data_IF_446929697492
#
_entry.id   IF_446929697492
#
_cell.length_a   1.000
_cell.length_b   1.000
_cell.length_c   1.000
_cell.angle_alpha   90.00
_cell.angle_beta   90.00
_cell.angle_gamma   90.00
#
_symmetry.space_group_name_H-M   'P 1'
#
loop_
_entity.id
_entity.type
_entity.pdbx_description
1 polymer ?
#
# COMPACT_ATOMS: atom_id res chain seq x y z
N UNK A 1 35.66 1.30 -11.28
CA UNK A 1 35.35 2.62 -11.98
C UNK A 1 35.25 3.12 -10.57
N UNK A 2 35.68 4.87 -10.78
CA UNK A 2 35.46 5.78 -9.31
C UNK A 2 33.81 5.85 -9.02
N UNK A 3 33.27 5.57 -7.76
CA UNK A 3 32.28 6.16 -7.28
C UNK A 3 32.33 7.29 -6.45
N UNK A 4 31.29 8.28 -6.33
CA UNK A 4 31.41 9.35 -6.14
C UNK A 4 30.15 9.81 -4.48
N UNK A 5 30.69 9.99 -3.92
CA UNK A 5 29.66 10.19 -2.21
C UNK A 5 29.34 11.92 -2.32
N UNK A 6 28.08 12.41 -2.66
CA UNK A 6 27.62 13.01 -2.85
C UNK A 6 26.75 13.93 -1.20
N UNK A 7 27.46 14.84 -0.75
CA UNK A 7 26.46 15.65 -0.02
C UNK A 7 25.80 16.77 -0.19
N UNK A 8 24.56 16.71 -0.04
CA UNK A 8 23.77 17.80 -0.26
C UNK A 8 22.93 18.73 0.52
N UNK A 9 22.60 19.58 0.39
CA UNK A 9 21.74 20.58 1.13
C UNK A 9 20.57 20.55 0.11
N UNK A 10 19.17 19.84 0.65
CA UNK A 10 18.14 19.48 -0.41
C UNK A 10 16.95 20.27 1.20
N UNK A 11 16.23 21.13 0.11
CA UNK A 11 15.27 22.00 1.30
C UNK A 11 13.89 20.92 0.95
N UNK A 12 13.18 20.54 2.06
CA UNK A 12 12.40 19.48 2.07
C UNK A 12 11.19 20.05 1.39
N UNK A 13 10.97 21.06 1.81
CA UNK A 13 9.45 22.04 1.92
C UNK A 13 9.28 22.46 0.77
N UNK A 14 10.51 22.68 -0.25
CA UNK A 14 9.98 23.02 -1.55
C UNK A 14 10.89 22.01 -2.71
N UNK A 15 11.46 21.05 -1.82
CA UNK A 15 11.28 19.49 -2.99
C UNK A 15 12.65 20.05 -3.85
N UNK A 16 13.60 20.83 -3.52
CA UNK A 16 14.72 21.45 -4.79
C UNK A 16 15.93 21.59 -3.57
N UNK A 17 17.10 20.53 -4.48
CA UNK A 17 18.09 20.52 -4.34
C UNK A 17 18.80 22.14 -4.36
N UNK A 18 19.23 22.42 -3.08
CA UNK A 18 19.71 23.62 -3.44
C UNK A 18 21.54 24.20 -3.34
N UNK A 19 22.05 22.82 -3.05
CA UNK A 19 23.67 22.80 -3.43
C UNK A 19 23.96 21.67 -2.81
N UNK A 20 25.21 21.77 -4.07
CA UNK A 20 25.93 20.60 -3.51
C UNK A 20 27.24 20.72 -2.35
N UNK A 21 27.15 19.86 -1.21
CA UNK A 21 28.28 20.83 -0.08
C UNK A 21 29.81 20.11 -0.23
N UNK A 22 29.44 19.01 -0.45
CA UNK A 22 30.61 18.33 -0.58
C UNK A 22 30.86 16.85 -1.37
N UNK A 23 31.84 16.70 -2.15
CA UNK A 23 32.01 15.14 -2.98
C UNK A 23 33.23 14.77 -2.55
N UNK A 24 33.33 13.19 -2.22
CA UNK A 24 34.16 12.59 -2.02
C UNK A 24 34.37 11.30 -2.52
N UNK A 25 35.66 11.63 -3.56
CA UNK A 25 36.18 10.37 -4.83
C UNK A 25 36.29 8.90 -3.34
N UNK A 26 35.76 7.93 -4.23
CA UNK A 26 35.42 6.76 -3.32
C UNK A 26 36.07 5.58 -4.65
N UNK A 27 36.89 4.92 -4.34
CA UNK A 27 37.21 3.53 -4.79
C UNK A 27 36.40 2.15 -4.68
N UNK A 28 35.75 1.63 -5.13
CA UNK A 28 35.09 0.61 -4.58
C UNK A 28 35.55 -0.73 -4.14
N UNK A 29 36.88 -0.63 -5.05
CA UNK A 29 38.43 -1.87 -4.08
C UNK A 29 38.70 -1.86 -3.11
N UNK A 30 38.57 -0.46 -2.47
CA UNK A 30 39.27 -0.24 -0.77
C UNK A 30 38.16 -1.11 -0.03
N UNK A 31 38.77 -2.50 0.07
CA UNK A 31 37.74 -3.21 1.36
C UNK A 31 38.11 -3.27 2.68
N UNK A 32 39.02 -1.89 2.93
CA UNK A 32 38.43 -1.42 4.38
C UNK A 32 37.30 -0.49 5.14
N UNK A 33 36.64 -0.89 5.73
CA UNK A 33 35.35 -0.37 6.35
C UNK A 33 36.15 1.32 7.43
N UNK A 34 35.40 2.49 7.24
CA UNK A 34 35.89 3.20 7.97
C UNK A 34 34.44 4.37 7.92
N UNK A 35 34.21 5.23 8.85
CA UNK A 35 33.54 6.47 8.58
C UNK A 35 33.76 7.18 8.14
N UNK A 36 33.51 7.90 7.36
CA UNK A 36 33.02 9.30 5.86
C UNK A 36 33.17 10.40 7.08
N UNK A 37 34.45 11.16 8.05
CA UNK A 37 33.72 12.19 8.14
C UNK A 37 34.14 13.39 7.09
N UNK A 38 33.09 14.72 7.74
CA UNK A 38 33.79 15.98 6.62
C UNK A 38 33.95 17.31 7.73
N UNK A 39 34.50 18.30 7.48
CA UNK A 39 34.53 19.51 8.16
C UNK A 39 33.39 19.78 8.46
N UNK A 40 33.83 20.78 10.01
CA UNK A 40 32.91 21.64 10.55
C UNK A 40 31.78 22.02 10.26
N UNK A 41 32.76 22.99 8.99
CA UNK A 41 32.38 24.31 8.22
C UNK A 41 31.09 23.50 6.98
N UNK A 42 31.21 21.93 6.43
CA UNK A 42 30.33 21.43 5.93
C UNK A 42 29.44 20.68 6.67
N UNK A 43 29.34 20.75 7.82
CA UNK A 43 27.94 19.85 8.71
C UNK A 43 27.24 21.26 8.84
N UNK A 44 27.90 23.13 9.09
CA UNK A 44 26.96 23.98 9.45
C UNK A 44 26.46 24.04 8.39
N UNK A 45 27.04 23.90 6.83
CA UNK A 45 26.28 24.40 5.69
C UNK A 45 25.03 22.88 5.53
N UNK A 46 25.30 21.81 5.99
CA UNK A 46 24.16 21.21 5.96
C UNK A 46 23.34 20.91 6.98
N UNK A 47 23.54 21.68 8.27
CA UNK A 47 22.46 21.70 9.26
C UNK A 47 22.74 20.72 9.94
N UNK A 48 23.40 19.96 10.15
CA UNK A 48 23.78 18.92 10.73
C UNK A 48 24.65 19.23 12.16
N UNK A 49 24.85 18.71 13.50
CA UNK A 49 26.05 18.98 14.50
C UNK A 49 27.13 17.94 14.49
N UNK A 50 26.66 16.55 13.88
CA UNK A 50 27.57 15.83 13.79
C UNK A 50 27.06 14.98 12.71
N UNK A 51 28.41 13.92 11.86
CA UNK A 51 27.77 12.71 10.64
C UNK A 51 28.42 11.76 11.23
N UNK A 52 27.60 10.86 10.57
CA UNK A 52 28.32 9.01 11.19
C UNK A 52 28.21 7.99 9.82
N UNK A 53 28.71 8.24 8.86
CA UNK A 53 28.49 7.58 7.63
C UNK A 53 29.66 6.30 7.24
N UNK A 54 29.32 5.39 7.06
CA UNK A 54 30.30 4.19 6.99
C UNK A 54 29.94 3.87 5.16
N UNK A 55 31.48 3.37 4.72
CA UNK A 55 31.78 3.37 3.34
C UNK A 55 31.74 2.27 2.93
N UNK A 56 29.66 1.12 3.48
CA UNK A 56 29.56 0.02 2.81
C UNK A 56 29.56 -0.38 1.32
N UNK A 57 30.04 -1.72 1.07
CA UNK A 57 29.94 -1.96 -0.54
C UNK A 57 29.29 -3.31 -0.81
N UNK A 58 27.68 -3.01 -0.21
CA UNK A 58 26.93 -4.43 -0.81
C UNK A 58 26.60 -4.71 -2.48
N UNK A 59 26.98 -5.57 -2.73
CA UNK A 59 26.59 -5.39 -4.18
C UNK A 59 24.91 -6.01 -4.78
N UNK A 60 24.03 -6.05 -3.23
CA UNK A 60 22.63 -6.12 -3.27
C UNK A 60 22.20 -4.36 -2.71
N UNK A 61 22.51 -3.23 -3.51
CA UNK A 61 22.15 -2.07 -3.17
C UNK A 61 20.38 -1.99 -3.84
N UNK A 62 19.66 -2.97 -3.53
CA UNK A 62 18.59 -2.33 -3.33
C UNK A 62 18.15 -1.31 -2.52
N UNK A 63 17.78 0.04 -3.15
CA UNK A 63 18.07 0.93 -2.36
C UNK A 63 16.25 1.01 -1.47
N UNK A 64 16.61 0.77 -0.06
CA UNK A 64 15.32 1.33 0.97
C UNK A 64 14.95 2.38 0.36
N UNK A 65 13.90 2.99 0.18
CA UNK A 65 13.90 4.20 -0.55
C UNK A 65 12.88 4.90 0.83
N UNK A 66 13.38 6.26 1.27
CA UNK A 66 12.84 6.99 2.44
C UNK A 66 11.81 7.28 1.01
N UNK A 67 10.55 7.49 1.24
CA UNK A 67 9.24 7.41 0.49
C UNK A 67 9.52 9.41 -0.08
N UNK A 68 9.98 9.55 0.71
CA UNK A 68 10.32 12.09 0.11
C UNK A 68 11.27 12.11 0.17
N UNK A 69 12.72 11.28 0.05
CA UNK A 69 13.88 11.69 -0.45
C UNK A 69 14.82 11.05 -1.13
N UNK A 70 15.59 11.57 -2.21
CA UNK A 70 16.53 10.82 -3.08
C UNK A 70 17.48 10.70 -2.78
N UNK A 71 18.51 10.28 -1.62
CA UNK A 71 19.73 10.14 -1.69
C UNK A 71 20.07 9.27 -0.39
N UNK A 72 21.46 8.32 -0.95
CA UNK A 72 21.66 7.61 -0.25
C UNK A 72 22.65 7.86 1.15
N UNK A 73 21.98 7.32 2.72
CA UNK A 73 22.09 7.41 3.73
C UNK A 73 22.38 6.28 4.55
N UNK A 74 23.90 6.30 4.70
CA UNK A 74 24.31 4.81 5.80
C UNK A 74 23.02 4.63 7.05
N UNK A 75 22.57 3.17 7.07
CA UNK A 75 21.80 2.70 8.30
C UNK A 75 22.40 3.62 9.70
N UNK A 76 21.51 4.20 9.92
CA UNK A 76 21.07 4.21 11.54
C UNK A 76 20.91 3.63 12.58
N UNK A 77 21.16 3.01 13.21
CA UNK A 77 21.09 1.84 13.98
C UNK A 77 19.88 2.71 14.74
N UNK A 78 18.74 2.18 14.71
CA UNK A 78 17.33 2.35 15.27
C UNK A 78 16.92 1.47 16.41
N UNK A 79 16.77 1.64 17.87
CA UNK A 79 16.38 0.62 18.59
C UNK A 79 15.52 -0.45 18.31
N UNK A 80 15.29 -1.49 18.35
CA UNK A 80 13.91 -2.35 17.95
C UNK A 80 12.84 -1.86 18.62
N UNK A 81 12.71 -1.57 19.75
CA UNK A 81 11.36 -1.21 20.46
C UNK A 81 10.86 0.43 19.24
N UNK A 82 11.94 0.79 18.37
CA UNK A 82 11.11 2.22 18.06
C UNK A 82 10.82 1.71 15.99
N UNK A 83 11.22 0.59 15.97
CA UNK A 83 11.25 -0.06 14.74
C UNK A 83 9.93 -0.76 14.60
N UNK A 84 9.50 -1.50 16.02
CA UNK A 84 8.12 -1.57 16.22
C UNK A 84 6.98 -1.13 16.24
N UNK A 85 7.39 0.02 16.66
CA UNK A 85 6.19 0.83 16.82
C UNK A 85 5.94 1.38 15.29
N UNK A 86 6.80 2.13 14.51
CA UNK A 86 7.30 2.07 12.74
C UNK A 86 6.28 1.31 12.06
N UNK A 87 6.57 -0.01 12.54
CA UNK A 87 5.72 -1.05 11.76
C UNK A 87 4.69 -1.13 11.98
N UNK A 88 4.37 -0.85 13.33
CA UNK A 88 2.78 -0.83 13.98
C UNK A 88 1.65 -0.16 13.46
N UNK A 89 2.39 1.25 13.33
CA UNK A 89 1.78 2.14 12.81
C UNK A 89 1.30 2.20 10.85
N UNK A 90 2.85 1.28 10.46
CA UNK A 90 2.69 1.57 9.37
C UNK A 90 1.29 -0.06 8.80
N UNK A 91 1.24 -0.81 9.72
CA UNK A 91 0.40 -1.38 9.63
C UNK A 91 -1.15 -1.11 9.85
N UNK A 92 -1.14 -0.14 11.09
CA UNK A 92 -2.62 0.54 11.17
C UNK A 92 -2.92 1.33 10.02
N UNK A 93 -1.93 1.98 9.37
CA UNK A 93 -2.70 2.87 8.06
C UNK A 93 -2.89 1.81 7.20
N UNK A 94 -2.02 0.88 6.96
CA UNK A 94 -2.86 -0.07 5.64
C UNK A 94 -3.91 -0.85 6.07
N UNK A 95 -4.36 -1.52 7.26
CA UNK A 95 -5.46 -2.09 7.28
C UNK A 95 -6.78 -0.81 7.52
N UNK A 96 -6.35 0.68 8.20
CA UNK A 96 -7.50 1.15 7.89
C UNK A 96 -8.03 1.53 6.33
N UNK A 97 -6.77 1.56 5.26
CA UNK A 97 -6.94 1.80 4.19
C UNK A 97 -7.69 0.57 3.40
N UNK A 98 -7.73 -0.80 3.89
CA UNK A 98 -7.92 -1.74 3.38
C UNK A 98 -9.97 -1.68 4.39
N UNK A 99 -10.05 -1.23 4.76
CA UNK A 99 -11.35 -1.20 5.55
C UNK A 99 -12.25 -0.39 4.66
N UNK A 100 -11.73 0.69 4.48
CA UNK A 100 -12.58 1.72 4.05
C UNK A 100 -12.62 1.40 2.46
N UNK A 101 -11.57 0.93 1.56
CA UNK A 101 -11.92 0.12 0.69
C UNK A 101 -12.67 -0.83 0.40
N UNK A 102 -13.25 -1.88 1.75
CA UNK A 102 -14.44 -2.70 1.63
C UNK A 102 -15.25 -2.29 1.82
N UNK A 103 -15.66 -0.85 2.74
CA UNK A 103 -16.78 -0.48 2.83
C UNK A 103 -17.24 0.00 1.57
N UNK A 104 -16.23 0.92 0.71
CA UNK A 104 -16.56 1.33 -0.68
C UNK A 104 -17.29 0.07 -1.51
N UNK A 105 -16.89 -0.80 -1.49
CA UNK A 105 -17.60 -2.16 -1.93
C UNK A 105 -19.12 -3.09 -1.39
N UNK A 106 -18.71 -2.96 -0.11
CA UNK A 106 -19.90 -2.99 0.49
C UNK A 106 -20.99 -1.81 -0.22
N UNK A 107 -20.60 -1.12 -0.36
CA UNK A 107 -21.73 0.44 -0.55
C UNK A 107 -22.43 -0.18 -2.25
N UNK A 108 -21.38 -0.38 -3.01
CA UNK A 108 -21.57 -0.46 -4.13
C UNK A 108 -22.28 -2.11 -4.66
N UNK A 109 -22.42 -2.93 -3.62
CA UNK A 109 -23.13 -4.33 -3.47
C UNK A 109 -24.60 -3.57 -3.49
N UNK A 110 -24.60 -3.18 -2.61
CA UNK A 110 -26.22 -2.53 -1.68
C UNK A 110 -26.82 -1.79 -2.57
N UNK A 111 -26.04 -0.88 -3.47
CA UNK A 111 -26.63 -0.02 -4.51
C UNK A 111 -26.86 -0.96 -5.59
N UNK A 112 -26.59 -1.98 -6.19
CA UNK A 112 -27.03 -2.95 -7.22
C UNK A 112 -28.17 -3.94 -7.14
N UNK A 113 -27.85 -3.97 -5.24
CA UNK A 113 -29.64 -4.58 -4.55
C UNK A 113 -30.65 -4.06 -5.11
N UNK A 114 -30.54 -2.29 -4.63
CA UNK A 114 -31.72 -1.70 -4.86
C UNK A 114 -31.97 -1.41 -6.88
N UNK A 115 -31.22 -1.88 -7.30
CA UNK A 115 -31.59 -1.82 -9.00
C UNK A 115 -32.16 -2.79 -9.16
N UNK A 116 -31.61 -4.33 -8.66
CA UNK A 116 -32.13 -5.68 -8.67
C UNK A 116 -33.55 -5.84 -8.38
N UNK A 117 -33.89 -5.33 -7.27
CA UNK A 117 -35.39 -5.12 -6.74
C UNK A 117 -36.06 -4.81 -7.46
N UNK A 118 -35.95 -3.81 -8.66
CA UNK A 118 -36.94 -3.41 -9.28
C UNK A 118 -37.16 -4.22 -10.46
N UNK A 119 -36.12 -5.35 -10.94
CA UNK A 119 -36.02 -6.07 -11.76
C UNK A 119 -35.25 -5.51 -12.98
N UNK A 120 -34.49 -4.65 -12.64
CA UNK A 120 -33.87 -3.55 -13.81
C UNK A 120 -32.40 -4.35 -13.26
N UNK A 121 -31.68 -4.90 -14.81
CA UNK A 121 -30.80 -5.37 -15.01
C UNK A 121 -29.02 -4.48 -15.14
N UNK A 122 -28.35 -4.43 -14.37
CA UNK A 122 -27.05 -3.24 -14.10
C UNK A 122 -26.32 -3.03 -15.90
N UNK A 123 -26.13 -2.09 -15.99
CA UNK A 123 -25.76 -1.51 -17.47
C UNK A 123 -24.79 -2.34 -17.75
N UNK A 124 -23.78 -2.78 -17.17
CA UNK A 124 -22.41 -3.50 -17.30
C UNK A 124 -22.48 -4.99 -17.79
N UNK A 125 -24.27 -5.40 -17.84
CA UNK A 125 -24.40 -6.73 -18.35
C UNK A 125 -24.39 -6.77 -19.84
N UNK A 126 -23.85 -7.68 -20.33
CA UNK A 126 -23.63 -8.13 -21.60
C UNK A 126 -24.21 -9.61 -22.25
N UNK A 127 -24.84 -9.62 -23.18
CA UNK A 127 -25.39 -10.62 -23.82
C UNK A 127 -24.01 -10.80 -24.67
N UNK A 128 -23.71 -12.13 -23.88
CA UNK A 128 -21.96 -12.69 -25.48
C UNK A 128 -22.88 -13.55 -26.19
N UNK A 129 -23.71 -14.34 -26.34
CA UNK A 129 -24.58 -15.83 -27.08
C UNK A 129 -25.78 -15.99 -26.76
N UNK A 130 -26.54 -16.35 -27.69
CA UNK A 130 -27.91 -16.62 -28.14
C UNK A 130 -27.83 -18.01 -28.95
N UNK A 131 -28.78 -19.23 -28.59
CA UNK A 131 -28.47 -20.35 -29.04
C UNK A 131 -30.06 -20.80 -28.71
N UNK A 132 -31.28 -21.01 -30.16
CA UNK A 132 -32.49 -20.92 -29.44
C UNK A 132 -33.03 -20.74 -28.47
N UNK A 133 -32.99 -21.39 -27.33
CA UNK A 133 -33.76 -21.19 -26.20
C UNK A 133 -32.32 -20.96 -25.10
N UNK A 134 -31.41 -20.69 -25.29
CA UNK A 134 -30.22 -20.35 -24.25
C UNK A 134 -29.26 -18.97 -24.40
N UNK A 135 -29.54 -18.46 -23.27
CA UNK A 135 -28.65 -17.58 -23.37
C UNK A 135 -27.18 -17.45 -21.99
N UNK A 136 -26.21 -16.84 -22.87
CA UNK A 136 -25.04 -16.72 -22.32
C UNK A 136 -25.04 -15.24 -21.78
N UNK A 137 -24.73 -14.72 -20.84
CA UNK A 137 -24.52 -13.40 -20.20
C UNK A 137 -23.52 -13.36 -19.40
N UNK A 138 -22.56 -12.18 -19.71
CA UNK A 138 -21.34 -11.74 -19.43
C UNK A 138 -21.86 -10.44 -18.02
N UNK A 139 -21.58 -10.68 -16.45
CA UNK A 139 -21.11 -9.54 -15.90
C UNK A 139 -19.66 -9.42 -15.14
N UNK A 140 -19.72 -8.01 -15.47
CA UNK A 140 -18.30 -7.19 -14.66
C UNK A 140 -18.04 -7.15 -13.34
N UNK A 141 -18.31 -7.55 -12.28
CA UNK A 141 -18.19 -7.02 -10.96
C UNK A 141 -17.21 -7.54 -10.20
N UNK A 142 -16.60 -6.46 -9.43
CA UNK A 142 -15.79 -6.15 -8.38
C UNK A 142 -14.65 -6.87 -9.00
N UNK A 143 -14.26 -6.86 -9.97
CA UNK A 143 -13.00 -6.82 -10.49
C UNK A 143 -13.03 -8.19 -10.89
N UNK A 144 -14.40 -9.41 -10.83
CA UNK A 144 -14.41 -10.79 -11.47
C UNK A 144 -15.14 -10.77 -12.37
N UNK A 145 -14.84 -11.44 -13.49
CA UNK A 145 -16.11 -12.12 -14.52
C UNK A 145 -16.70 -13.38 -14.33
N UNK A 146 -18.01 -13.08 -14.03
CA UNK A 146 -19.42 -13.67 -13.88
C UNK A 146 -19.81 -14.03 -15.25
N UNK A 147 -20.45 -15.50 -15.81
CA UNK A 147 -20.98 -16.02 -16.69
C UNK A 147 -22.09 -16.58 -16.36
N UNK A 148 -23.01 -16.38 -16.67
CA UNK A 148 -24.70 -16.94 -16.65
C UNK A 148 -24.88 -17.54 -17.81
N UNK A 149 -25.81 -19.07 -17.48
CA UNK A 149 -26.10 -19.89 -18.51
C UNK A 149 -27.24 -20.30 -18.21
N UNK A 150 -28.53 -19.61 -18.91
CA UNK A 150 -30.24 -20.15 -18.28
C UNK A 150 -30.81 -20.42 -19.87
N UNK A 151 -31.59 -21.17 -20.00
CA UNK A 151 -32.71 -21.03 -20.57
C UNK A 151 -33.76 -20.48 -20.56
N UNK A 152 -34.50 -20.05 -21.99
CA UNK A 152 -35.47 -19.41 -22.56
C UNK A 152 -36.86 -19.38 -21.59
N UNK A 153 -36.72 -18.63 -20.46
CA UNK A 153 -38.53 -18.80 -19.59
C UNK A 153 -39.23 -17.57 -20.24
N UNK A 154 -40.46 -17.54 -20.40
CA UNK A 154 -40.93 -16.16 -20.38
C UNK A 154 -40.48 -15.34 -19.38
N UNK A 155 -39.77 -14.92 -19.21
CA UNK A 155 -39.28 -14.04 -17.99
C UNK A 155 -37.60 -13.83 -17.60
N UNK A 156 -36.87 -13.67 -18.53
CA UNK A 156 -35.58 -14.24 -18.83
C UNK A 156 -35.04 -13.07 -17.96
N UNK A 157 -35.24 -11.50 -17.81
CA UNK A 157 -35.12 -10.25 -17.09
C UNK A 157 -35.11 -10.86 -16.08
N UNK A 158 -36.31 -11.03 -15.36
CA UNK A 158 -36.19 -12.07 -14.11
C UNK A 158 -35.47 -13.11 -13.43
N UNK A 159 -35.29 -13.57 -14.49
CA UNK A 159 -34.50 -15.13 -13.99
C UNK A 159 -32.85 -14.50 -13.75
N UNK A 160 -32.48 -13.74 -14.97
CA UNK A 160 -30.98 -13.13 -14.66
C UNK A 160 -31.15 -12.35 -13.43
N UNK A 161 -31.97 -11.50 -12.98
CA UNK A 161 -31.61 -10.62 -11.68
C UNK A 161 -31.81 -10.99 -10.39
N UNK A 162 -32.17 -12.15 -10.23
CA UNK A 162 -32.40 -13.74 -9.62
C UNK A 162 -30.87 -14.37 -9.54
N UNK A 163 -30.67 -14.58 -10.53
CA UNK A 163 -28.97 -15.34 -10.45
C UNK A 163 -27.68 -14.41 -10.28
N UNK A 164 -28.09 -12.67 -10.56
CA UNK A 164 -27.23 -11.81 -10.41
C UNK A 164 -27.45 -11.60 -8.73
N UNK A 165 -28.52 -11.67 -7.92
CA UNK A 165 -29.26 -11.43 -6.77
C UNK A 165 -28.02 -12.27 -5.76
N UNK A 166 -28.17 -13.87 -6.13
CA UNK A 166 -27.24 -14.77 -5.52
C UNK A 166 -25.75 -14.57 -5.54
N UNK A 167 -25.23 -13.91 -6.28
CA UNK A 167 -23.79 -13.60 -6.87
C UNK A 167 -23.17 -13.13 -5.66
N UNK A 168 -24.65 -11.71 -5.59
CA UNK A 168 -24.57 -10.20 -5.12
C UNK A 168 -24.36 -10.90 -3.68
N UNK A 169 -25.50 -11.47 -3.36
CA UNK A 169 -25.24 -11.90 -1.70
C UNK A 169 -24.34 -12.98 -1.10
N UNK A 170 -23.71 -13.69 -2.34
CA UNK A 170 -22.48 -14.41 -1.82
C UNK A 170 -21.32 -13.24 -1.25
N UNK A 171 -20.55 -12.51 -2.48
CA UNK A 171 -20.21 -11.61 -2.56
C UNK A 171 -20.21 -10.65 -1.42
N UNK A 172 -21.52 -10.42 -0.57
CA UNK A 172 -21.38 -9.39 0.28
C UNK A 172 -21.15 -9.79 1.19
N UNK A 173 -21.46 -11.24 1.54
CA UNK A 173 -21.46 -12.16 2.78
C UNK A 173 -19.52 -12.35 3.11
N UNK A 174 -19.13 -12.38 1.60
CA UNK A 174 -17.31 -12.91 1.88
C UNK A 174 -16.59 -11.03 2.15
N UNK A 175 -17.26 -9.82 1.54
CA UNK A 175 -16.64 -8.60 1.90
C UNK A 175 -17.16 -8.17 3.61
N UNK A 176 -18.07 -9.03 3.78
CA UNK A 176 -18.51 -8.44 5.62
C UNK A 176 -17.33 -9.15 6.13
N UNK A 177 -17.28 -10.70 5.75
CA UNK A 177 -16.26 -11.64 6.57
C UNK A 177 -15.10 -10.53 6.80
N UNK A 178 -14.21 -10.35 5.12
CA UNK A 178 -13.21 -9.62 5.30
C UNK A 178 -13.20 -8.29 6.09
N UNK A 179 -14.18 -7.42 6.38
CA UNK A 179 -14.43 -6.12 6.99
C UNK A 179 -14.45 -6.59 8.97
N UNK A 180 -15.21 -7.96 8.69
CA UNK A 180 -15.03 -8.29 11.02
C UNK A 180 -13.42 -8.47 10.92
N UNK A 181 -12.73 -9.24 9.96
CA UNK A 181 -11.04 -9.49 10.24
C UNK A 181 -10.52 -8.63 10.23
N UNK A 182 -10.74 -7.40 9.57
CA UNK A 182 -9.93 -5.83 9.57
C UNK A 182 -10.31 -5.41 10.67
N UNK A 183 -11.32 -5.18 11.04
CA UNK A 183 -11.97 -4.65 12.54
C UNK A 183 -10.95 -5.23 13.58
N UNK A 184 -10.86 -6.23 13.16
CA UNK A 184 -10.09 -6.81 14.27
C UNK A 184 -8.44 -6.86 14.61
N UNK A 185 -8.09 -7.17 13.45
CA UNK A 185 -6.56 -6.78 13.23
C UNK A 185 -6.57 -4.68 13.38
N UNK A 186 -7.29 -4.22 13.21
CA UNK A 186 -7.47 -2.93 13.58
C UNK A 186 -7.50 -3.01 15.28
N UNK A 187 -8.09 -3.14 15.74
CA UNK A 187 -8.44 -3.17 17.50
C UNK A 187 -7.02 -4.01 18.07
N UNK A 188 -6.32 -5.39 17.57
CA UNK A 188 -4.98 -5.38 17.49
C UNK A 188 -3.98 -4.86 17.81
N UNK A 189 -3.74 -4.16 16.51
CA UNK A 189 -2.91 -3.17 16.24
C UNK A 189 -2.62 -1.75 16.89
N UNK A 190 -4.03 -1.20 17.11
CA UNK A 190 -4.31 -0.46 18.43
C UNK A 190 -3.29 -0.57 19.65
N UNK A 191 -4.44 -1.77 20.01
CA UNK A 191 -3.85 -2.05 21.42
C UNK A 191 -2.07 -2.44 21.78
N UNK A 192 -1.44 -2.89 20.34
CA UNK A 192 -0.14 -3.01 20.52
C UNK A 192 0.54 -2.08 20.05
N UNK A 193 0.12 -0.84 19.79
CA UNK A 193 0.43 0.42 19.34
C UNK A 193 0.38 1.25 21.13
N UNK A 194 -0.15 1.20 21.45
CA UNK A 194 -0.10 1.56 22.89
C UNK A 194 0.47 1.27 23.95
N UNK A 195 0.56 -0.33 23.94
CA UNK A 195 1.71 -0.95 24.69
C UNK A 195 3.17 -0.35 24.27
N UNK A 196 3.50 -0.54 22.97
CA UNK A 196 4.67 -0.06 22.25
C UNK A 196 5.31 1.54 22.62
N UNK A 197 4.00 2.35 22.53
CA UNK A 197 4.08 3.88 23.27
C UNK A 197 4.48 4.08 24.77
N UNK A 198 3.72 3.06 25.78
CA UNK A 198 3.94 2.87 26.91
C UNK A 198 5.50 2.60 27.52
N UNK A 199 5.80 1.51 27.00
CA UNK A 199 7.00 0.94 26.93
C UNK A 199 8.68 1.50 26.52
N UNK A 200 7.73 3.22 25.64
CA UNK A 200 8.65 3.79 25.18
C UNK A 200 9.03 4.84 26.46
N UNK A 201 7.88 5.05 27.37
CA UNK A 201 8.16 6.43 28.36
C UNK A 201 8.70 5.89 29.55
N UNK A 202 9.16 4.54 29.65
CA UNK A 202 9.19 3.90 30.96
C UNK A 202 11.00 3.86 31.12
N UNK A 203 11.62 4.65 30.41
CA UNK A 203 13.10 4.29 30.19
C UNK A 203 13.86 5.83 29.66
#
# INVERSE_FOLDING_TARGET
MMRTILFVNFLQETRQLRSIVKQIPYAPEDSEMYFIDISTADKEKLGVDALSYLNNHYEDDAPCVWLMQPSHIASIHMPVKYMRLQLLLAMLRQFQNRYHLLDKATTACDSIGQILQRNILPQEIQLIARNRDVFTVRWNFCKEEHIFLFRGSQNVTHNLCRMIQQVRHEKKRTLQQQKIWIQNCLSAVTSAIEQAEYDKLRE
#
